data_IF_028178694295
#
_entry.id   IF_028178694295
#
_cell.length_a   1.000
_cell.length_b   1.000
_cell.length_c   1.000
_cell.angle_alpha   90.00
_cell.angle_beta   90.00
_cell.angle_gamma   90.00
#
_symmetry.space_group_name_H-M   'P 1'
#
loop_
_entity.id
_entity.type
_entity.pdbx_description
1 polymer ?
#
# COMPACT_ATOMS: atom_id res chain seq x y z
N UNK A 1 -22.59 24.01 -43.81
CA UNK A 1 -22.00 24.57 -42.62
C UNK A 1 -21.75 23.38 -41.83
N UNK A 2 -22.20 22.41 -41.71
CA UNK A 2 -22.51 21.17 -40.22
C UNK A 2 -21.42 20.39 -40.10
N UNK A 3 -20.60 19.99 -41.05
CA UNK A 3 -19.86 19.15 -40.59
C UNK A 3 -18.22 19.38 -40.47
N UNK A 4 -17.76 20.65 -41.21
CA UNK A 4 -16.57 21.21 -41.02
C UNK A 4 -16.74 21.69 -39.45
N UNK A 5 -17.86 21.78 -38.69
CA UNK A 5 -17.66 22.24 -37.57
C UNK A 5 -17.53 21.22 -36.13
N UNK A 6 -18.38 19.88 -36.66
CA UNK A 6 -18.15 18.74 -36.37
C UNK A 6 -17.35 18.51 -36.42
N UNK A 7 -16.08 18.34 -37.14
CA UNK A 7 -14.42 17.98 -37.52
C UNK A 7 -13.57 18.94 -36.68
N UNK A 8 -14.10 20.05 -36.42
CA UNK A 8 -13.15 21.14 -35.51
C UNK A 8 -12.94 20.49 -34.59
N UNK A 9 -14.34 20.48 -33.97
CA UNK A 9 -15.21 20.21 -32.27
C UNK A 9 -14.30 19.09 -32.26
N UNK A 10 -14.56 17.44 -32.95
CA UNK A 10 -13.83 16.52 -32.48
C UNK A 10 -11.96 16.46 -32.23
N UNK A 11 -11.47 17.23 -33.61
CA UNK A 11 -10.27 17.89 -33.21
C UNK A 11 -9.87 18.73 -31.81
N UNK A 12 -10.40 19.23 -31.93
CA UNK A 12 -10.31 20.26 -30.39
C UNK A 12 -10.43 19.04 -29.24
N UNK A 13 -11.39 18.24 -29.18
CA UNK A 13 -11.63 17.52 -27.89
C UNK A 13 -10.47 16.43 -27.95
N UNK A 14 -10.01 15.72 -28.74
CA UNK A 14 -8.65 15.06 -28.90
C UNK A 14 -7.66 15.57 -28.91
N UNK A 15 -7.24 17.03 -28.86
CA UNK A 15 -5.98 17.60 -28.18
C UNK A 15 -6.03 17.75 -26.89
N UNK A 16 -7.63 18.32 -26.39
CA UNK A 16 -7.59 18.27 -24.36
C UNK A 16 -7.37 16.33 -23.94
N UNK A 17 -7.48 15.67 -24.72
CA UNK A 17 -6.96 14.80 -24.18
C UNK A 17 -5.48 14.65 -23.53
N UNK A 18 -5.04 15.20 -24.20
CA UNK A 18 -3.13 15.25 -24.35
C UNK A 18 -2.87 15.24 -22.54
N UNK A 19 -4.07 16.62 -22.05
CA UNK A 19 -3.60 16.80 -20.91
C UNK A 19 -3.57 15.72 -19.73
N UNK A 20 -3.72 14.33 -19.69
CA UNK A 20 -3.89 13.55 -18.78
C UNK A 20 -2.18 13.27 -18.39
N UNK A 21 -2.43 13.70 -17.26
CA UNK A 21 -0.75 13.59 -16.65
C UNK A 21 -1.12 12.52 -15.73
N UNK A 22 -1.03 11.38 -15.56
CA UNK A 22 -1.30 10.05 -14.81
C UNK A 22 -0.04 10.33 -14.19
N UNK A 23 0.18 10.77 -12.79
CA UNK A 23 1.23 10.17 -12.04
C UNK A 23 2.06 8.65 -11.79
N UNK A 24 2.67 8.18 -11.87
CA UNK A 24 3.16 7.04 -11.32
C UNK A 24 2.42 6.39 -9.62
N UNK A 25 1.34 5.67 -10.09
CA UNK A 25 0.59 5.40 -8.51
C UNK A 25 1.39 4.21 -8.08
N UNK A 26 2.17 4.15 -6.83
CA UNK A 26 2.70 3.12 -5.97
C UNK A 26 1.43 2.05 -6.10
N UNK A 27 2.13 0.65 -6.24
CA UNK A 27 0.96 0.00 -6.13
C UNK A 27 0.91 -1.05 -4.64
N UNK A 28 0.43 -0.97 -3.76
CA UNK A 28 0.48 -2.39 -2.61
C UNK A 28 -0.77 -3.21 -3.19
N UNK A 29 0.02 -4.54 -2.84
CA UNK A 29 -1.08 -5.42 -2.78
C UNK A 29 -1.43 -5.69 -1.55
N UNK A 30 -2.72 -6.22 -0.61
CA UNK A 30 -2.74 -6.85 0.71
C UNK A 30 -3.36 -7.93 0.51
N UNK A 31 -2.78 -8.70 1.53
CA UNK A 31 -3.29 -10.59 1.50
C UNK A 31 -4.00 -10.71 3.03
N UNK A 32 -4.93 -10.60 3.32
CA UNK A 32 -5.81 -10.85 4.57
C UNK A 32 -6.24 -12.45 4.53
N UNK A 33 -5.49 -13.25 6.14
CA UNK A 33 -6.24 -14.41 6.42
C UNK A 33 -6.28 -14.48 7.72
N UNK A 34 -7.21 -14.91 8.44
CA UNK A 34 -8.21 -15.39 9.40
C UNK A 34 -7.80 -16.28 9.87
N UNK A 35 -6.41 -16.69 11.09
CA UNK A 35 -6.17 -17.80 11.37
C UNK A 35 -7.51 -18.47 12.77
N UNK A 36 -7.52 -18.96 12.63
CA UNK A 36 -8.55 -19.59 13.73
C UNK A 36 -7.93 -21.25 14.47
N UNK A 37 -8.11 -21.43 15.41
CA UNK A 37 -7.31 -22.58 16.54
C UNK A 37 -8.73 -22.75 17.65
N UNK A 38 -8.97 -24.20 17.03
CA UNK A 38 -9.82 -24.59 18.23
C UNK A 38 -11.43 -23.82 18.25
N UNK A 39 -12.24 -23.51 16.50
CA UNK A 39 -12.95 -22.92 17.01
C UNK A 39 -13.01 -21.59 16.88
N UNK A 40 -11.99 -21.22 17.65
CA UNK A 40 -11.78 -19.20 17.63
C UNK A 40 -10.53 -18.76 16.74
N UNK A 41 -11.42 -17.37 16.85
CA UNK A 41 -10.27 -17.00 15.96
C UNK A 41 -9.20 -16.22 16.73
N UNK A 42 -8.15 -16.09 16.45
CA UNK A 42 -6.54 -16.17 17.51
C UNK A 42 -6.08 -14.91 16.49
N UNK A 43 -6.02 -14.84 15.28
CA UNK A 43 -4.90 -13.79 14.91
C UNK A 43 -5.83 -13.31 13.08
N UNK A 44 -4.94 -12.40 12.62
CA UNK A 44 -4.65 -11.92 11.09
C UNK A 44 -3.47 -12.04 10.62
N UNK A 45 -3.72 -12.77 9.84
CA UNK A 45 -1.76 -13.36 9.07
C UNK A 45 -2.16 -12.33 8.00
N UNK A 46 -1.48 -10.71 7.48
CA UNK A 46 -1.40 -10.52 6.37
C UNK A 46 -0.15 -10.65 5.38
N UNK A 47 -0.46 -10.29 4.37
CA UNK A 47 1.28 -10.04 3.48
C UNK A 47 1.42 -8.99 2.46
N UNK A 48 1.57 -7.98 2.93
CA UNK A 48 1.51 -6.65 1.85
C UNK A 48 2.64 -6.89 1.00
N UNK A 49 2.81 -7.00 -0.16
CA UNK A 49 3.62 -6.73 -1.79
C UNK A 49 3.30 -5.25 -2.52
N UNK A 50 4.79 -4.58 -2.05
CA UNK A 50 5.08 -3.50 -3.15
C UNK A 50 5.65 -3.70 -4.60
N UNK A 51 5.20 -3.18 -5.31
CA UNK A 51 6.29 -2.96 -6.42
C UNK A 51 7.45 -2.25 -6.53
N UNK A 52 7.75 -2.91 -7.96
CA UNK A 52 9.42 -2.83 -8.00
C UNK A 52 9.70 -1.18 -7.57
N UNK A 53 8.93 -0.69 -7.85
CA UNK A 53 9.83 1.33 -7.87
C UNK A 53 9.31 1.72 -6.66
N UNK A 54 8.73 1.17 -5.89
CA UNK A 54 8.47 1.64 -4.45
C UNK A 54 9.48 0.45 -3.17
N UNK A 55 9.35 -0.60 -3.25
CA UNK A 55 10.53 -1.63 -3.42
C UNK A 55 11.67 -0.98 -3.13
N UNK A 56 12.31 -0.22 -4.45
CA UNK A 56 13.76 -0.21 -4.94
C UNK A 56 13.70 0.98 -4.01
N UNK A 57 13.06 2.23 -3.85
CA UNK A 57 13.52 3.11 -3.10
C UNK A 57 13.72 2.82 -1.41
N UNK A 58 12.49 1.56 -1.02
CA UNK A 58 12.96 1.20 0.75
C UNK A 58 14.35 0.50 0.25
N UNK A 59 14.36 -0.57 -0.59
CA UNK A 59 15.84 -0.98 -0.64
C UNK A 59 17.45 0.08 -0.96
N UNK A 60 16.70 1.03 -1.18
CA UNK A 60 17.62 2.01 -1.67
C UNK A 60 18.28 2.51 -0.74
N UNK A 61 17.24 2.77 0.25
CA UNK A 61 17.82 3.38 1.68
C UNK A 61 18.65 2.40 2.80
N UNK A 62 18.21 0.95 2.11
CA UNK A 62 18.99 -0.22 3.01
C UNK A 62 20.33 -0.23 2.63
N UNK A 63 20.45 0.10 1.52
CA UNK A 63 22.06 0.03 0.77
C UNK A 63 22.70 -1.53 1.20
N UNK A 64 23.99 -1.62 1.02
CA UNK A 64 24.17 -3.12 1.55
C UNK A 64 24.29 -3.67 2.95
N UNK A 65 23.40 -2.81 3.55
CA UNK A 65 23.40 -3.73 5.03
C UNK A 65 22.74 -4.62 5.03
N UNK A 66 24.08 -5.61 5.67
CA UNK A 66 23.62 -7.36 5.89
C UNK A 66 21.68 -7.37 6.46
N UNK A 67 21.67 -8.52 6.14
CA UNK A 67 20.00 -9.09 7.08
C UNK A 67 19.78 -8.82 8.48
N UNK A 68 18.94 -8.48 9.11
CA UNK A 68 18.90 -8.38 10.44
C UNK A 68 19.74 -7.56 11.38
N UNK A 69 20.37 -6.52 10.73
CA UNK A 69 21.19 -5.26 11.31
C UNK A 69 20.83 -4.48 11.87
N UNK A 70 20.87 -3.52 12.78
CA UNK A 70 20.02 -2.58 13.22
C UNK A 70 19.35 -1.23 11.94
N UNK A 71 20.00 -1.37 11.08
CA UNK A 71 19.69 -0.60 9.70
C UNK A 71 17.82 -1.16 9.29
N UNK A 72 18.18 -2.16 9.07
CA UNK A 72 16.78 -3.06 8.72
C UNK A 72 15.69 -2.22 9.59
N UNK A 73 15.95 -2.52 10.90
CA UNK A 73 15.24 -2.51 12.01
C UNK A 73 14.85 -1.13 12.31
N UNK A 74 16.12 -0.17 11.83
CA UNK A 74 15.23 1.19 11.84
C UNK A 74 14.52 1.94 10.58
N UNK A 75 14.90 1.12 9.62
CA UNK A 75 13.79 1.06 8.35
C UNK A 75 12.29 0.63 8.58
N UNK A 76 12.45 -0.92 9.16
CA UNK A 76 11.23 -1.30 9.64
C UNK A 76 9.93 -0.24 9.93
N UNK A 77 10.92 0.12 11.37
CA UNK A 77 10.50 1.15 12.10
C UNK A 77 9.66 2.27 11.44
N UNK A 78 10.47 3.02 10.67
CA UNK A 78 9.93 4.02 9.73
C UNK A 78 8.57 4.23 8.48
N UNK A 79 9.12 2.90 8.30
CA UNK A 79 8.23 2.15 7.08
C UNK A 79 6.83 2.03 7.94
N UNK A 80 6.80 1.29 9.34
CA UNK A 80 5.75 1.13 10.41
C UNK A 80 5.05 2.79 10.43
N UNK A 81 6.15 3.42 11.12
CA UNK A 81 5.03 5.00 11.52
C UNK A 81 4.92 5.59 10.36
N UNK A 82 5.02 5.70 8.97
CA UNK A 82 4.60 6.12 8.12
C UNK A 82 3.52 5.55 8.02
N UNK A 83 3.57 4.31 7.72
CA UNK A 83 1.94 3.45 7.48
C UNK A 83 0.68 3.33 8.76
N UNK A 84 1.24 3.58 9.90
CA UNK A 84 0.26 4.27 11.27
C UNK A 84 -0.34 5.79 10.45
N UNK A 85 0.57 6.61 9.72
CA UNK A 85 0.11 7.57 9.92
C UNK A 85 -1.26 7.72 8.17
N UNK A 86 -1.12 6.58 7.53
CA UNK A 86 -1.76 6.35 6.33
C UNK A 86 -2.88 5.47 6.27
N UNK A 87 -3.74 5.08 7.86
CA UNK A 87 -5.06 4.66 7.84
C UNK A 87 -4.50 2.77 7.13
N UNK A 88 -3.38 2.18 7.09
CA UNK A 88 -3.35 1.14 6.73
C UNK A 88 -3.88 -0.12 7.45
N UNK A 89 -4.21 0.34 8.08
CA UNK A 89 -4.63 -1.04 9.74
C UNK A 89 -5.91 -1.39 8.88
N UNK A 90 -6.51 -2.89 9.73
CA UNK A 90 -7.06 -3.20 9.64
C UNK A 90 -7.82 -2.96 11.13
N UNK A 91 -9.14 -2.57 11.21
CA UNK A 91 -9.79 -2.33 12.56
C UNK A 91 -11.30 -3.74 12.99
N UNK A 92 -10.93 -4.13 14.23
CA UNK A 92 -12.13 -4.98 14.25
C UNK A 92 -12.86 -4.45 15.54
N UNK A 93 -13.89 -4.73 14.83
CA UNK A 93 -15.55 -4.10 15.81
C UNK A 93 -15.72 -5.57 16.57
N UNK A 94 -16.27 -5.26 18.00
CA UNK A 94 -17.41 -6.32 18.80
C UNK A 94 -18.23 -5.74 19.61
N UNK A 95 -19.53 -5.59 19.21
CA UNK A 95 -20.61 -4.99 20.19
C UNK A 95 -20.28 -3.39 20.25
N UNK A 96 -19.73 -2.79 19.20
CA UNK A 96 -19.73 -1.42 19.19
C UNK A 96 -18.28 -1.02 19.67
N UNK A 97 -17.81 -2.01 20.01
CA UNK A 97 -16.13 -1.73 20.94
C UNK A 97 -15.16 -2.16 20.15
N UNK A 98 -14.56 -1.42 19.60
CA UNK A 98 -13.07 -1.57 19.31
C UNK A 98 -12.21 -2.65 20.07
N UNK A 99 -11.93 -3.65 19.37
CA UNK A 99 -10.83 -4.36 19.53
C UNK A 99 -9.50 -4.67 19.75
N UNK A 100 -9.06 -3.79 20.92
CA UNK A 100 -7.55 -3.97 20.76
C UNK A 100 -6.65 -4.96 21.09
N UNK A 101 -5.65 -4.73 19.53
CA UNK A 101 -4.95 -6.21 19.81
C UNK A 101 -3.25 -5.90 20.27
N UNK A 102 -3.08 -6.70 20.92
CA UNK A 102 -1.17 -6.44 21.56
C UNK A 102 -0.40 -6.30 20.14
N UNK A 103 0.39 -5.72 20.26
CA UNK A 103 1.28 -5.86 19.12
C UNK A 103 2.25 -7.27 18.81
N UNK A 104 1.72 -8.27 18.20
CA UNK A 104 2.71 -9.47 18.02
C UNK A 104 4.07 -9.07 17.46
N UNK A 105 4.85 -10.02 17.82
CA UNK A 105 6.49 -10.21 17.31
C UNK A 105 6.19 -10.03 15.95
N UNK A 106 6.52 -9.14 15.02
CA UNK A 106 6.75 -9.28 13.41
C UNK A 106 8.00 -10.59 12.77
N UNK A 107 7.51 -11.21 13.35
CA UNK A 107 8.82 -12.36 12.64
C UNK A 107 8.83 -12.21 11.28
N UNK A 108 9.96 -10.94 11.33
CA UNK A 108 10.42 -10.69 9.65
C UNK A 108 10.69 -12.61 9.08
N UNK A 109 10.02 -12.43 7.56
CA UNK A 109 11.06 -13.16 6.74
C UNK A 109 12.21 -12.68 6.28
#
# INVERSE_FOLDING_TARGET
MKPVKRSALTLFLAVLSFVAAAHPHSFIRLQTQVVSENEQFVALKMRWTMDELTSADLLYDAGNAAPGSEIWKKLAAEVMANVLGQHYFTEVWRNGAKVKFKTGRQNTV
#
